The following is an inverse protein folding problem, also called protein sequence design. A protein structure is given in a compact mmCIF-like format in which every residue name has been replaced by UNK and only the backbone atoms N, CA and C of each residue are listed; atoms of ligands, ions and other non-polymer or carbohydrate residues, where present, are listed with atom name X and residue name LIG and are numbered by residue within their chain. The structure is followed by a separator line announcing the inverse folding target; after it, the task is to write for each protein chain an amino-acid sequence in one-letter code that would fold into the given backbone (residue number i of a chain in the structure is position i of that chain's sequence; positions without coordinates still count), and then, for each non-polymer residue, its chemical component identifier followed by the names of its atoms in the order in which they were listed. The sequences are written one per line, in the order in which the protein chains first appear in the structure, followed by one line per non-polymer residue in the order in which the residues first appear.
data_IF_280419759641
#
_entry.id   IF_280419759641
#
_cell.length_a   1.000
_cell.length_b   1.000
_cell.length_c   1.000
_cell.angle_alpha   90.00
_cell.angle_beta   90.00
_cell.angle_gamma   90.00
#
_symmetry.space_group_name_H-M   'P 1'
#
loop_
_entity.id
_entity.type
_entity.pdbx_description
1 polymer ?
#
# COMPACT_ATOMS: atom_id res chain seq x y z
N UNK A 1 -12.46 15.60 -16.62
CA UNK A 1 -10.79 14.64 -16.20
C UNK A 1 -10.41 15.27 -14.86
N UNK A 2 -10.77 16.63 -14.04
CA UNK A 2 -10.31 16.86 -12.88
C UNK A 2 -11.56 15.88 -11.40
N UNK A 3 -12.45 15.20 -12.12
CA UNK A 3 -13.30 13.95 -11.20
C UNK A 3 -12.58 12.95 -10.87
N UNK A 4 -11.37 12.53 -12.25
CA UNK A 4 -10.45 11.32 -12.35
C UNK A 4 -9.50 11.90 -11.08
N UNK A 5 -8.79 12.68 -11.58
CA UNK A 5 -7.59 13.31 -10.23
C UNK A 5 -7.98 13.26 -9.37
N UNK A 6 -9.45 13.84 -8.47
CA UNK A 6 -10.06 13.58 -7.49
C UNK A 6 -9.88 12.49 -7.25
N UNK A 7 -10.93 11.68 -7.73
CA UNK A 7 -10.66 10.03 -7.35
C UNK A 7 -9.66 9.39 -6.91
N UNK A 8 -8.54 9.82 -7.71
CA UNK A 8 -7.01 8.92 -7.82
C UNK A 8 -6.73 9.71 -6.20
N UNK A 9 -6.67 10.92 -6.29
CA UNK A 9 -6.17 11.61 -4.88
C UNK A 9 -6.64 10.36 -3.62
N UNK A 10 -8.07 10.81 -3.90
CA UNK A 10 -8.73 10.28 -2.41
C UNK A 10 -8.55 9.10 -2.41
N UNK A 11 -8.56 7.77 -3.16
CA UNK A 11 -7.85 6.69 -3.20
C UNK A 11 -6.75 6.43 -2.92
N UNK A 12 -5.70 7.18 -2.97
CA UNK A 12 -4.52 6.75 -2.45
C UNK A 12 -3.79 7.72 -0.66
N UNK A 13 -4.64 8.79 -1.20
CA UNK A 13 -4.36 9.52 0.02
C UNK A 13 -5.25 8.17 1.49
N UNK A 14 -6.03 7.57 1.36
CA UNK A 14 -6.74 6.48 2.26
C UNK A 14 -6.10 5.99 2.38
N UNK A 15 -5.53 4.97 1.47
CA UNK A 15 -4.81 3.82 1.49
C UNK A 15 -3.12 4.48 1.78
N UNK A 16 -3.01 5.42 1.54
CA UNK A 16 -1.64 5.60 2.20
C UNK A 16 -1.49 6.33 3.82
N UNK A 17 -2.61 6.75 3.91
CA UNK A 17 -3.04 6.75 5.27
C UNK A 17 -3.03 5.92 6.21
N UNK A 18 -4.24 4.93 5.84
CA UNK A 18 -3.96 3.64 6.74
C UNK A 18 -2.87 3.13 6.68
N UNK A 19 -2.02 2.89 5.68
CA UNK A 19 -0.34 2.11 5.91
C UNK A 19 0.18 2.98 6.61
N UNK A 20 0.78 4.42 6.78
CA UNK A 20 1.06 4.68 7.91
C UNK A 20 -0.02 5.10 9.48
N UNK A 21 -0.97 4.94 9.71
CA UNK A 21 -1.60 4.64 10.79
C UNK A 21 -1.42 3.50 11.29
N UNK A 22 -1.61 2.12 10.34
CA UNK A 22 -1.48 0.87 10.42
C UNK A 22 0.41 0.92 11.53
N UNK A 23 1.19 1.58 10.86
CA UNK A 23 3.05 1.24 11.26
C UNK A 23 2.76 2.47 12.28
N UNK A 24 2.32 3.59 12.69
CA UNK A 24 2.54 4.39 13.80
C UNK A 24 1.92 4.46 15.07
N UNK A 25 0.58 2.94 14.79
CA UNK A 25 -0.24 2.92 15.66
C UNK A 25 0.11 2.13 17.26
N UNK A 26 1.31 1.35 16.50
CA UNK A 26 1.61 0.49 17.76
C UNK A 26 3.45 0.45 17.68
N UNK A 27 3.63 0.32 18.73
CA UNK A 27 5.37 -0.15 18.76
C UNK A 27 5.45 -1.22 17.80
N UNK A 28 4.94 -2.46 17.77
CA UNK A 28 4.85 -4.06 17.60
C UNK A 28 4.31 -3.79 15.89
N UNK A 29 3.61 -2.77 15.58
CA UNK A 29 3.59 -2.59 13.99
C UNK A 29 4.57 -2.00 13.20
N UNK A 30 5.20 -0.96 13.68
CA UNK A 30 6.45 -0.40 13.56
C UNK A 30 7.82 -1.46 13.16
N UNK A 31 8.12 -2.49 14.69
CA UNK A 31 8.66 -3.34 14.88
C UNK A 31 8.73 -4.57 13.56
N UNK A 32 7.40 -5.25 13.35
CA UNK A 32 6.89 -5.63 12.38
C UNK A 32 7.28 -5.53 10.97
N UNK A 33 7.64 -3.93 10.77
CA UNK A 33 7.48 -3.63 9.13
C UNK A 33 9.14 -3.25 9.44
N UNK A 34 9.75 -2.86 10.53
CA UNK A 34 11.70 -3.40 10.56
C UNK A 34 11.78 -5.00 10.37
N UNK A 35 11.10 -5.58 10.83
CA UNK A 35 11.33 -6.99 10.15
C UNK A 35 11.45 -7.50 9.00
N UNK A 36 9.96 -6.91 8.15
CA UNK A 36 10.06 -7.17 6.85
C UNK A 36 11.16 -6.56 5.70
N UNK A 37 11.41 -5.25 6.46
CA UNK A 37 12.42 -4.51 5.82
C UNK A 37 13.90 -5.38 5.68
N UNK A 38 13.73 -6.41 6.97
CA UNK A 38 15.03 -6.94 6.39
C UNK A 38 14.84 -8.78 5.91
N UNK A 39 13.96 -8.58 5.81
CA UNK A 39 13.73 -9.86 4.84
C UNK A 39 13.73 -9.14 3.65
N UNK A 40 13.12 -8.42 2.87
CA UNK A 40 13.73 -7.92 1.69
C UNK A 40 15.52 -7.21 1.52
N UNK A 41 15.92 -7.86 2.36
CA UNK A 41 17.69 -8.16 1.88
C UNK A 41 18.44 -6.62 2.52
N UNK A 42 17.06 -5.84 3.21
CA UNK A 42 18.05 -4.53 3.80
C UNK A 42 19.09 -5.06 4.83
N UNK A 43 20.07 -4.78 5.09
CA UNK A 43 20.86 -5.32 6.36
C UNK A 43 20.36 -4.91 8.01
N UNK A 44 20.23 -5.02 8.83
CA UNK A 44 19.42 -5.04 10.00
C UNK A 44 20.16 -3.13 10.42
N UNK A 45 21.18 -3.03 10.76
CA UNK A 45 21.89 -2.18 10.86
C UNK A 45 21.01 -0.59 10.04
N UNK A 46 20.54 -0.94 9.11
CA UNK A 46 19.49 0.28 8.52
C UNK A 46 18.23 -0.15 8.44
N UNK A 47 17.75 -1.34 8.72
CA UNK A 47 16.46 -1.43 8.59
C UNK A 47 15.74 -0.41 9.31
N UNK A 48 16.12 0.03 10.21
CA UNK A 48 15.39 0.76 11.50
C UNK A 48 15.23 2.39 10.45
N UNK A 49 16.48 2.71 9.99
CA UNK A 49 16.45 4.41 9.02
C UNK A 49 15.72 3.93 8.05
N UNK A 50 16.16 2.76 7.09
CA UNK A 50 14.69 2.71 5.87
C UNK A 50 13.31 2.72 6.49
N UNK A 51 13.25 2.21 7.55
CA UNK A 51 11.33 1.79 7.74
C UNK A 51 11.27 3.51 7.99
N UNK A 52 12.06 3.79 8.74
CA UNK A 52 11.39 5.55 9.11
C UNK A 52 11.20 6.24 7.84
N UNK A 53 12.22 6.28 7.07
CA UNK A 53 12.46 7.01 5.70
C UNK A 53 11.10 6.39 4.81
N UNK A 54 10.73 5.26 4.85
CA UNK A 54 9.55 5.14 4.10
C UNK A 54 8.45 5.51 4.89
N UNK A 55 7.94 5.26 5.87
CA UNK A 55 6.75 6.05 7.04
C UNK A 55 6.76 7.32 6.68
N UNK A 56 7.86 8.16 6.69
CA UNK A 56 8.33 9.35 6.14
C UNK A 56 7.63 9.84 4.71
N UNK A 57 7.61 9.15 3.82
CA UNK A 57 7.68 9.27 2.67
C UNK A 57 6.07 9.07 2.36
N UNK A 58 5.67 7.87 3.05
CA UNK A 58 4.27 7.77 3.12
C UNK A 58 3.54 8.84 3.49
N UNK A 59 3.79 9.65 4.41
CA UNK A 59 3.55 10.71 5.24
C UNK A 59 3.20 12.00 3.98
N UNK A 60 4.26 11.82 3.87
CA UNK A 60 4.83 13.14 2.98
C UNK A 60 3.72 13.09 1.61
N UNK A 61 3.33 11.52 1.25
CA UNK A 61 2.07 11.37 -0.11
C UNK A 61 1.00 12.32 0.27
N UNK A 62 0.85 11.75 1.72
CA UNK A 62 -0.84 12.34 2.63
C UNK A 62 -0.79 13.50 2.42
N UNK A 63 0.19 14.34 2.96
CA UNK A 63 0.19 15.54 2.72
C UNK A 63 0.24 16.13 1.43
N UNK A 64 1.12 15.78 0.85
CA UNK A 64 1.43 16.29 -0.78
C UNK A 64 -0.21 15.73 -1.41
N UNK A 65 -0.46 15.23 -1.49
CA UNK A 65 -1.78 15.01 -1.94
C UNK A 65 -3.25 15.96 -1.62
N UNK A 66 -3.19 16.31 -0.62
CA UNK A 66 -4.43 17.37 0.32
C UNK A 66 -5.03 18.48 -0.76
N UNK A 67 -3.33 19.30 -0.80
CA UNK A 67 -3.80 20.69 -1.86
C UNK A 67 -3.47 20.58 -3.02
N UNK A 68 -4.45 21.03 -3.85
CA UNK A 68 -4.41 20.84 -5.61
C UNK A 68 -3.58 20.82 -5.86
N UNK A 69 -2.33 21.83 -5.34
CA UNK A 69 -1.16 22.92 -6.21
C UNK A 69 0.18 21.90 -5.73
N UNK A 70 0.04 20.71 -4.54
CA UNK A 70 1.22 19.66 -4.70
C UNK A 70 0.61 18.40 -4.88
N UNK A 71 -0.69 17.81 -5.42
CA UNK A 71 -0.92 16.88 -6.08
C UNK A 71 -0.03 16.40 -7.02
N UNK A 72 0.15 17.06 -7.79
CA UNK A 72 1.24 16.21 -9.09
C UNK A 72 2.70 15.80 -8.70
N UNK A 73 2.97 16.27 -7.36
CA UNK A 73 4.11 15.62 -6.69
C UNK A 73 4.09 14.60 -5.72
N UNK A 74 2.76 14.60 -5.16
CA UNK A 74 1.97 13.55 -4.08
C UNK A 74 1.83 12.55 -4.86
N UNK A 75 1.28 12.50 -6.04
CA UNK A 75 0.89 11.38 -6.97
C UNK A 75 2.20 10.78 -7.32
N UNK A 76 3.26 11.55 -8.09
CA UNK A 76 4.67 10.90 -8.13
C UNK A 76 5.26 9.84 -7.90
N UNK A 77 5.33 11.15 -6.10
CA UNK A 77 6.08 10.27 -5.08
C UNK A 77 4.82 8.73 -4.48
N UNK A 78 3.77 8.76 -4.53
CA UNK A 78 3.00 7.65 -4.55
C UNK A 78 3.21 6.75 -5.69
N UNK A 79 3.23 7.00 -7.08
CA UNK A 79 3.57 5.97 -8.27
C UNK A 79 5.03 5.33 -7.87
N UNK A 80 6.18 6.07 -7.50
CA UNK A 80 7.65 6.07 -7.22
C UNK A 80 7.48 4.63 -5.94
N UNK A 81 6.98 5.47 -4.58
CA UNK A 81 7.06 4.17 -3.72
C UNK A 81 6.09 2.99 -4.02
N UNK A 82 5.32 3.06 -4.90
CA UNK A 82 3.96 1.47 -5.20
C UNK A 82 5.54 0.96 -6.16
N UNK A 83 6.32 1.71 -7.47
CA UNK A 83 6.89 0.87 -7.91
C UNK A 83 8.27 0.03 -7.26
N UNK A 84 8.97 1.13 -5.99
CA UNK A 84 9.73 0.48 -5.45
C UNK A 84 9.39 -1.13 -4.54
N UNK A 85 8.47 -0.62 -3.99
CA UNK A 85 7.87 -2.00 -2.87
C UNK A 85 7.75 -3.10 -4.27
N UNK A 86 6.86 -2.07 -5.51
CA UNK A 86 7.05 -4.13 -6.34
C UNK A 86 7.94 -5.00 -6.49
N UNK A 87 8.84 -3.61 -6.93
CA UNK A 87 10.35 -4.23 -7.72
C UNK A 87 10.81 -5.20 -6.54
N UNK A 88 10.88 -4.85 -5.03
CA UNK A 88 11.16 -5.61 -4.19
C UNK A 88 9.95 -6.72 -3.98
N UNK A 89 9.16 -6.92 -3.77
CA UNK A 89 8.09 -8.01 -3.94
C UNK A 89 8.55 -8.79 -4.94
N UNK A 90 8.43 -8.79 -6.26
CA UNK A 90 8.99 -9.14 -7.54
C UNK A 90 10.24 -9.67 -7.31
N UNK A 91 11.26 -9.47 -6.41
CA UNK A 91 12.57 -9.54 -6.07
C UNK A 91 12.60 -10.57 -5.21
N UNK A 92 11.82 -10.55 -4.16
CA UNK A 92 11.13 -11.80 -2.77
C UNK A 92 10.80 -12.73 -3.38
N UNK A 93 10.11 -12.59 -4.65
CA UNK A 93 9.32 -13.93 -5.13
C UNK A 93 10.43 -14.68 -5.88
N UNK A 94 11.22 -13.82 -6.89
CA UNK A 94 12.00 -14.82 -7.67
C UNK A 94 13.60 -15.37 -7.03
N UNK A 95 13.69 -14.38 -5.61
CA UNK A 95 14.30 -15.29 -5.05
C UNK A 95 13.53 -16.56 -4.32
N UNK A 96 12.67 -16.95 -4.42
CA UNK A 96 11.66 -18.16 -3.84
C UNK A 96 11.13 -17.87 -1.86
N UNK A 97 11.25 -16.10 -2.02
CA UNK A 97 11.03 -16.18 -0.53
C UNK A 97 9.55 -15.36 -0.62
N UNK A 98 9.05 -15.91 0.40
CA UNK A 98 7.42 -15.77 0.71
C UNK A 98 7.37 -14.58 1.91
N UNK A 99 8.38 -14.12 2.08
CA UNK A 99 8.18 -12.98 3.36
C UNK A 99 6.29 -12.57 3.56
N UNK A 100 6.30 -12.35 4.97
CA UNK A 100 5.41 -11.73 5.29
C UNK A 100 4.76 -10.09 5.02
N UNK A 101 3.76 -9.60 3.86
CA UNK A 101 3.56 -8.34 3.71
C UNK A 101 3.02 -7.65 4.63
N UNK A 102 3.60 -6.93 5.38
CA UNK A 102 3.17 -5.80 6.59
C UNK A 102 3.28 -4.25 6.19
N UNK A 103 3.30 -4.50 4.90
CA UNK A 103 3.82 -3.16 3.73
C UNK A 103 2.49 -1.75 3.83
N UNK A 104 1.22 -2.86 4.25
CA UNK A 104 0.07 -1.43 4.58
C UNK A 104 0.03 -1.86 6.36
N UNK A 105 0.11 -2.92 7.27
CA UNK A 105 0.10 -2.45 8.83
C UNK A 105 -0.50 -3.50 9.23
N UNK A 106 -1.14 -4.74 8.48
CA UNK A 106 -1.97 -5.71 9.14
C UNK A 106 -1.84 -7.31 8.65
N UNK A 107 -1.07 -7.26 7.89
CA UNK A 107 -1.25 -8.44 7.26
C UNK A 107 0.00 -9.70 7.29
N UNK A 108 -0.03 -10.96 7.76
CA UNK A 108 0.88 -11.70 7.98
C UNK A 108 0.71 -12.55 7.11
N UNK A 109 -0.05 -12.73 6.01
CA UNK A 109 -0.30 -13.59 4.57
C UNK A 109 0.84 -13.58 4.31
N UNK A 110 1.29 -14.56 3.11
CA UNK A 110 2.58 -14.57 2.53
C UNK A 110 2.51 -13.69 1.68
N UNK A 111 3.89 -13.22 1.07
CA UNK A 111 3.20 -12.47 -0.07
C UNK A 111 3.05 -13.36 -1.67
N UNK A 112 2.11 -12.86 -2.21
CA UNK A 112 1.91 -13.34 -3.50
C UNK A 112 1.57 -12.35 -4.45
N UNK A 113 1.27 -12.89 -6.13
CA UNK A 113 1.32 -12.32 -7.21
C UNK A 113 0.23 -11.34 -6.94
N UNK A 114 -1.19 -11.43 -6.06
CA UNK A 114 -2.01 -10.17 -5.94
C UNK A 114 -1.74 -8.98 -5.21
N UNK A 115 -0.31 -9.20 -4.46
CA UNK A 115 0.36 -7.75 -4.40
C UNK A 115 1.10 -7.02 -4.81
N UNK A 116 1.81 -7.79 -5.88
CA UNK A 116 2.11 -7.13 -7.28
C UNK A 116 0.89 -6.60 -8.14
N UNK A 117 -0.05 -7.08 -8.70
CA UNK A 117 -1.10 -6.50 -9.20
C UNK A 117 -2.01 -5.60 -8.78
N UNK A 118 -2.08 -5.07 -7.51
CA UNK A 118 -2.77 -4.38 -6.50
C UNK A 118 -2.09 -3.38 -6.23
N UNK A 119 -0.21 -3.40 -6.21
CA UNK A 119 -0.09 -1.92 -6.47
C UNK A 119 0.42 -1.52 -8.10
N UNK A 120 0.53 -2.16 -9.04
CA UNK A 120 0.24 -2.16 -10.63
C UNK A 120 -0.88 -1.03 -10.83
N UNK A 121 -2.22 -1.69 -9.79
CA UNK A 121 -3.32 -0.47 -10.22
C UNK A 121 -3.24 0.49 -9.35
N UNK A 122 -2.77 0.37 -8.16
CA UNK A 122 -2.68 2.16 -7.67
C UNK A 122 -1.24 2.93 -8.51
N UNK A 123 -0.57 1.89 -9.20
CA UNK A 123 0.42 2.99 -9.82
C UNK A 123 -0.38 3.51 -11.29
N UNK A 124 -1.27 2.98 -11.50
CA UNK A 124 -1.77 2.83 -12.75
C UNK A 124 -3.07 4.04 -12.43
N UNK A 125 -3.62 4.27 -11.24
CA UNK A 125 -4.49 5.43 -10.79
C UNK A 125 -3.44 6.55 -10.69
N UNK A 126 -2.49 6.52 -9.93
CA UNK A 126 -1.92 7.56 -9.91
C UNK A 126 -1.59 8.41 -11.43
N UNK A 127 -0.89 7.13 -12.22
CA UNK A 127 -0.62 7.94 -13.59
C UNK A 127 -1.72 8.82 -14.45
N UNK A 128 -2.63 7.79 -14.33
CA UNK A 128 -4.27 8.25 -14.80
C UNK A 128 -4.69 9.69 -14.00
N UNK A 129 -4.51 9.66 -12.85
CA UNK A 129 -4.67 11.30 -12.30
C UNK A 129 -4.08 12.11 -12.16
N UNK A 130 -2.69 11.72 -12.69
CA UNK A 130 -1.46 12.87 -13.11
C UNK A 130 -1.62 13.31 -14.24
N UNK A 131 -2.35 12.67 -15.33
CA UNK A 131 -2.37 12.44 -16.62
C UNK A 131 -3.75 13.81 -16.75
N UNK A 132 -4.89 13.29 -15.83
CA UNK A 132 -6.18 13.91 -16.14
C UNK A 132 -5.52 15.40 -15.36
N UNK A 133 -5.02 15.03 -14.32
CA UNK A 133 -4.98 16.88 -14.09
C UNK A 133 -3.52 17.55 -14.80
N UNK A 134 -3.54 17.02 -15.50
CA UNK A 134 -2.41 17.97 -17.09
C UNK A 134 -2.78 18.53 -17.70
N UNK A 135 -4.05 17.88 -17.92
CA UNK A 135 -5.39 18.04 -19.41
C UNK A 135 -6.03 19.12 -18.75
N UNK A 136 -6.37 19.01 -17.48
CA UNK A 136 -6.98 20.50 -16.82
C UNK A 136 -8.81 19.91 -17.29
N UNK A 137 -9.21 21.00 -16.95
CA UNK A 137 -10.73 20.84 -17.22
C UNK A 137 -11.59 21.41 -15.97
N UNK A 138 -13.34 21.79 -16.42
CA UNK A 138 -13.75 22.46 -15.44
C UNK A 138 -13.71 21.67 -14.12
N UNK A 139 -14.12 22.48 -13.08
CA UNK A 139 -14.24 22.18 -11.30
C UNK A 139 -15.07 21.04 -11.14
N UNK A 140 -14.56 20.13 -10.61
CA UNK A 140 -15.72 18.87 -10.39
C UNK A 140 -17.10 19.66 -9.64
N UNK A 141 -18.32 19.62 -10.17
CA UNK A 141 -19.39 20.09 -9.33
C UNK A 141 -19.37 19.24 -7.90
N UNK A 142 -20.51 19.40 -7.37
CA UNK A 142 -21.48 18.13 -6.46
C UNK A 142 -21.84 16.92 -6.44
N UNK A 143 -21.91 16.68 -8.02
CA UNK A 143 -22.09 15.44 -7.98
C UNK A 143 -20.60 14.71 -8.74
N UNK A 144 -19.57 15.38 -8.84
CA UNK A 144 -18.48 14.79 -9.09
C UNK A 144 -17.56 14.94 -8.71
N UNK A 145 -17.92 15.07 -7.36
CA UNK A 145 -17.02 15.00 -5.95
C UNK A 145 -18.15 13.96 -5.75
N UNK A 146 -19.32 13.78 -5.12
CA UNK A 146 -20.09 12.36 -4.58
C UNK A 146 -19.48 11.47 -5.71
N UNK A 147 -19.71 11.32 -7.19
CA UNK A 147 -18.90 10.35 -7.97
C UNK A 147 -17.45 10.00 -7.55
N UNK A 148 -16.52 10.73 -7.36
CA UNK A 148 -15.34 10.82 -7.21
C UNK A 148 -15.13 9.70 -5.53
N UNK A 149 -15.88 10.53 -4.39
CA UNK A 149 -15.37 9.81 -3.28
C UNK A 149 -16.24 8.72 -3.20
N UNK A 150 -17.34 7.76 -3.98
CA UNK A 150 -18.48 6.99 -4.11
C UNK A 150 -17.74 6.08 -5.03
N UNK A 151 -16.35 6.19 -5.49
CA UNK A 151 -15.45 5.17 -6.11
C UNK A 151 -14.29 5.41 -5.14
N UNK A 152 -13.94 6.70 -5.09
CA UNK A 152 -12.73 6.45 -3.96
C UNK A 152 -12.80 5.07 -2.42
N UNK A 153 -14.08 5.51 -1.42
CA UNK A 153 -13.61 5.25 -0.60
C UNK A 153 -14.03 4.09 -0.54
N UNK A 154 -14.93 2.95 -1.20
CA UNK A 154 -14.82 1.63 -1.33
C UNK A 154 -14.01 0.69 -2.28
N UNK A 155 -13.07 1.41 -3.21
CA UNK A 155 -11.65 0.97 -3.86
C UNK A 155 -10.71 0.73 -2.72
N UNK A 156 -10.53 1.70 -2.23
CA UNK A 156 -9.42 1.85 -1.03
C UNK A 156 -9.95 0.85 0.64
N UNK A 157 -11.37 0.96 0.67
CA UNK A 157 -11.69 -0.31 1.79
C UNK A 157 -11.17 -2.04 0.86
N UNK A 158 -11.28 -1.79 -0.28
CA UNK A 158 -11.46 -2.79 -1.03
C UNK A 158 -10.14 -3.34 -1.17
N UNK A 159 -8.95 -2.35 -1.51
CA UNK A 159 -7.56 -2.49 -1.24
C UNK A 159 -7.24 -2.96 -0.38
N UNK A 160 -7.28 -1.93 0.93
CA UNK A 160 -6.68 -2.53 2.32
C UNK A 160 -7.26 -3.69 2.76
N UNK A 161 -8.58 -4.01 2.65
CA UNK A 161 -8.96 -5.31 3.46
C UNK A 161 -9.13 -6.46 2.06
N UNK A 162 -8.20 -6.32 1.18
CA UNK A 162 -8.23 -7.18 0.04
C UNK A 162 -7.82 -8.63 0.70
N UNK A 163 -6.59 -8.36 1.52
CA UNK A 163 -5.29 -9.22 2.78
C UNK A 163 -6.48 -10.06 3.06
N UNK A 164 -7.42 -8.82 4.41
CA UNK A 164 -8.09 -9.42 4.88
C UNK A 164 -9.61 -10.85 5.14
N UNK A 165 -9.98 -10.13 3.77
CA UNK A 165 -11.01 -11.05 2.91
C UNK A 165 -10.49 -11.90 2.20
N UNK A 166 -8.98 -12.50 1.69
CA UNK A 166 -8.44 -13.41 0.45
C UNK A 166 -7.84 -14.62 2.82
N UNK A 167 -7.69 -13.75 3.62
CA UNK A 167 -6.99 -14.61 4.40
C UNK A 167 -8.50 -15.57 4.92
N UNK A 168 -10.00 -14.87 4.82
CA UNK A 168 -11.07 -15.29 5.23
C UNK A 168 -11.34 -16.69 4.81
N UNK A 169 -11.40 -16.77 3.43
CA UNK A 169 -11.41 -17.82 2.59
C UNK A 169 -10.45 -18.54 1.92
N UNK A 170 -8.81 -18.31 2.48
CA UNK A 170 -7.83 -18.94 2.85
C UNK A 170 -8.12 -20.53 3.29
N UNK A 171 -7.87 -21.43 2.81
CA UNK A 171 -7.79 -22.73 3.60
C UNK A 171 -7.21 -22.77 5.19
N UNK A 172 -7.76 -23.18 6.25
CA UNK A 172 -7.02 -23.30 7.63
C UNK A 172 -5.98 -24.39 7.58
N UNK A 173 -4.45 -24.26 7.14
CA UNK A 173 -3.73 -25.26 7.55
C UNK A 173 -3.93 -26.02 8.84
N UNK A 174 -4.02 -27.49 8.13
CA UNK A 174 -3.98 -28.78 9.34
C UNK A 174 -3.15 -28.44 10.10
N UNK A 175 -3.77 -28.60 11.54
CA UNK A 175 -2.39 -28.76 12.09
C UNK A 175 -1.94 -30.00 12.10
N UNK A 176 -0.33 -30.17 11.38
CA UNK A 176 -0.01 -30.84 11.40
C UNK A 176 0.68 -31.90 12.48
N UNK A 177 -0.09 -32.62 13.08
CA UNK A 177 -0.10 -33.34 14.84
C UNK A 177 1.34 -33.35 15.34
N UNK A 178 1.22 -32.90 16.04
CA UNK A 178 3.10 -33.05 16.52
C UNK A 178 3.16 -34.96 17.04
N UNK A 179 4.23 -35.27 16.37
CA UNK A 179 4.25 -36.44 16.67
C UNK A 179 4.99 -36.86 18.41
N UNK A 180 4.42 -37.61 19.68
CA UNK A 180 4.46 -37.71 20.50
C UNK A 180 5.70 -38.61 20.75
N UNK A 181 6.78 -37.72 21.01
CA UNK A 181 8.09 -38.17 21.59
C UNK A 181 8.26 -40.21 22.20
N UNK A 182 8.78 -40.96 21.79
CA UNK A 182 8.96 -41.67 22.64
C UNK A 182 10.62 -41.66 23.31
N UNK A 183 10.00 -41.82 24.52
CA UNK A 183 10.82 -42.07 25.51
C UNK A 183 10.25 -43.31 26.49
#
# INVERSE_FOLDING_TARGET
MRAVELAARLLLALVFLTAVVGKLRTRAGFAGFVGTVVQFGVPARWAGAVARLAVAAEAAVVVLLAPPGTAPAGLLLAAGLLGVLTAAIVRALRRGARPACRCFGAGDAPIGARHVTRNLALTAAALLGLLAGAVGGPAPGPAGLLLAAGLAVPLAALVVRLDDLVALFAPSPSRAAHPAGRS
#
